data_IF_977211446681
#
_entry.id   IF_977211446681
#
_cell.length_a   1.000
_cell.length_b   1.000
_cell.length_c   1.000
_cell.angle_alpha   90.00
_cell.angle_beta   90.00
_cell.angle_gamma   90.00
#
_symmetry.space_group_name_H-M   'P 1'
#
loop_
_entity.id
_entity.type
_entity.pdbx_description
1 polymer ?
#
# COMPACT_ATOMS: atom_id res chain seq x y z
N UNK A 1 40.81 54.26 5.44
CA UNK A 1 40.39 53.15 5.42
C UNK A 1 38.81 52.87 5.35
N UNK A 2 38.20 53.15 4.08
CA UNK A 2 36.67 53.20 3.99
C UNK A 2 35.83 51.42 3.66
N UNK A 3 35.34 51.21 4.32
CA UNK A 3 34.59 49.60 4.18
C UNK A 3 33.23 50.68 3.73
N UNK A 4 32.52 50.03 2.52
CA UNK A 4 31.63 50.49 1.75
C UNK A 4 30.57 48.94 2.11
N UNK A 5 29.69 48.82 2.80
CA UNK A 5 28.36 48.22 2.91
C UNK A 5 27.54 48.06 1.54
N UNK A 6 27.69 47.19 0.82
CA UNK A 6 26.62 46.67 -0.31
C UNK A 6 25.57 46.46 0.57
N UNK A 7 24.21 46.97 0.35
CA UNK A 7 23.24 46.35 1.32
C UNK A 7 22.14 45.85 -0.27
N UNK A 8 22.29 44.55 0.15
CA UNK A 8 21.42 43.51 -0.94
C UNK A 8 19.74 43.72 -0.70
N UNK A 9 19.17 44.15 -1.77
CA UNK A 9 17.39 43.86 -1.38
C UNK A 9 17.22 42.77 -1.58
N UNK A 10 16.56 41.53 -1.13
CA UNK A 10 16.01 40.65 -1.32
C UNK A 10 14.54 40.95 -1.70
N UNK A 11 14.46 40.73 -3.22
CA UNK A 11 12.44 41.40 -3.69
C UNK A 11 11.96 39.80 -3.64
N UNK A 12 11.80 39.56 -2.46
CA UNK A 12 10.80 38.51 -2.63
C UNK A 12 9.58 38.72 -3.48
N UNK A 13 8.87 37.95 -4.44
CA UNK A 13 8.10 38.15 -5.06
C UNK A 13 7.12 36.93 -5.08
N UNK A 14 5.76 37.19 -4.52
CA UNK A 14 4.94 36.62 -4.14
C UNK A 14 4.04 35.88 -5.08
N UNK A 15 4.80 36.07 -6.48
CA UNK A 15 3.28 35.56 -7.36
C UNK A 15 4.21 34.39 -7.98
N UNK A 16 5.42 33.55 -7.74
CA UNK A 16 5.97 32.65 -8.00
C UNK A 16 5.35 31.26 -7.31
N UNK A 17 4.74 31.29 -5.98
CA UNK A 17 3.89 30.22 -5.45
C UNK A 17 3.09 29.87 -6.38
N UNK A 18 2.15 30.26 -7.05
CA UNK A 18 0.91 30.34 -7.16
C UNK A 18 0.94 29.16 -8.78
N UNK A 19 2.12 29.68 -9.38
CA UNK A 19 2.17 28.70 -10.88
C UNK A 19 2.58 27.37 -10.59
N UNK A 20 3.36 27.03 -9.69
CA UNK A 20 4.27 25.36 -9.75
C UNK A 20 2.95 24.56 -9.68
N UNK A 21 1.71 24.97 -8.73
CA UNK A 21 0.47 24.16 -8.11
C UNK A 21 -0.26 24.32 -9.18
N UNK A 22 -0.18 24.75 -10.30
CA UNK A 22 -0.95 24.88 -11.65
C UNK A 22 -0.35 23.53 -12.71
N UNK A 23 0.89 24.00 -12.43
CA UNK A 23 1.41 22.72 -13.33
C UNK A 23 1.21 21.38 -13.10
N UNK A 24 1.54 21.19 -12.01
CA UNK A 24 1.15 19.40 -11.68
C UNK A 24 -0.07 18.83 -11.45
N UNK A 25 -0.72 19.76 -11.66
CA UNK A 25 -2.09 18.80 -12.07
C UNK A 25 -2.66 18.83 -13.35
N UNK A 26 -1.70 19.42 -14.56
CA UNK A 26 -2.12 19.50 -15.80
C UNK A 26 -1.48 17.90 -15.88
N UNK A 27 -0.10 17.56 -15.30
CA UNK A 27 0.29 16.74 -15.90
C UNK A 27 -0.11 15.39 -15.88
N UNK A 28 -0.56 15.26 -14.23
CA UNK A 28 -1.57 13.96 -14.25
C UNK A 28 -2.33 13.55 -14.85
N UNK A 29 -3.29 14.58 -15.21
CA UNK A 29 -4.54 14.31 -16.22
C UNK A 29 -3.92 13.55 -17.86
N UNK A 30 -2.90 13.65 -18.22
CA UNK A 30 -1.92 14.06 -19.65
C UNK A 30 -1.35 11.80 -19.43
N UNK A 31 -0.93 11.87 -18.76
CA UNK A 31 -0.28 10.21 -18.25
C UNK A 31 -1.57 9.27 -18.15
N UNK A 32 -2.99 9.75 -17.28
CA UNK A 32 -3.95 8.83 -17.11
C UNK A 32 -4.86 8.55 -18.07
N UNK A 33 -4.62 9.74 -19.60
CA UNK A 33 -5.08 9.34 -20.79
C UNK A 33 -4.55 8.40 -21.56
N UNK A 34 -3.09 8.34 -21.51
CA UNK A 34 -2.44 7.72 -22.17
C UNK A 34 -2.73 6.15 -21.84
N UNK A 35 -2.69 6.01 -20.93
CA UNK A 35 -3.08 4.44 -20.17
C UNK A 35 -3.95 3.90 -20.81
N UNK A 36 -5.42 4.68 -21.06
CA UNK A 36 -6.55 4.08 -21.33
C UNK A 36 -6.33 3.60 -22.68
N UNK A 37 -5.44 4.27 -23.54
CA UNK A 37 -5.77 4.39 -25.18
C UNK A 37 -4.48 2.84 -25.05
N UNK A 38 -3.52 2.32 -24.58
CA UNK A 38 -2.90 1.42 -25.04
C UNK A 38 -3.41 -0.31 -24.03
N UNK A 39 -4.26 -0.22 -23.25
CA UNK A 39 -5.18 -1.35 -22.74
C UNK A 39 -6.01 -1.99 -23.66
N UNK A 40 -7.13 -1.45 -24.21
CA UNK A 40 -8.06 -1.68 -25.17
C UNK A 40 -8.42 -2.40 -26.21
N UNK A 41 -6.76 -2.68 -26.65
CA UNK A 41 -6.41 -3.52 -28.11
C UNK A 41 -5.81 -4.78 -27.88
N UNK A 42 -5.72 -5.52 -26.27
CA UNK A 42 -5.38 -6.74 -26.15
C UNK A 42 -6.85 -7.69 -25.90
N UNK A 43 -7.60 -7.25 -25.22
CA UNK A 43 -8.61 -7.90 -25.10
C UNK A 43 -9.37 -8.86 -26.12
N UNK A 44 -9.39 -8.75 -27.29
CA UNK A 44 -10.03 -9.73 -28.21
C UNK A 44 -10.16 -10.52 -29.34
N UNK A 45 -8.60 -11.41 -28.34
CA UNK A 45 -8.42 -12.12 -29.21
C UNK A 45 -7.84 -13.80 -28.81
N UNK A 46 -8.41 -14.14 -27.31
CA UNK A 46 -8.56 -15.27 -27.10
C UNK A 46 -9.45 -16.03 -26.35
N UNK A 47 -10.59 -16.13 -27.18
CA UNK A 47 -11.82 -17.02 -26.92
C UNK A 47 -12.34 -17.72 -28.06
N UNK A 48 -11.99 -18.73 -28.39
CA UNK A 48 -12.59 -19.94 -28.93
C UNK A 48 -12.12 -21.25 -28.45
N UNK A 49 -13.13 -22.61 -28.10
CA UNK A 49 -12.84 -23.48 -28.32
C UNK A 49 -12.25 -23.98 -27.01
N UNK A 50 -12.86 -24.81 -25.92
CA UNK A 50 -13.74 -26.88 -26.60
C UNK A 50 -14.49 -27.15 -25.16
N UNK A 51 -15.13 -27.61 -25.60
CA UNK A 51 -15.92 -28.15 -24.73
C UNK A 51 -15.77 -29.61 -24.78
N UNK A 52 -16.38 -30.20 -23.77
CA UNK A 52 -16.87 -31.93 -23.72
C UNK A 52 -15.92 -32.77 -22.90
N UNK A 53 -15.81 -33.35 -21.72
CA UNK A 53 -16.45 -34.90 -21.57
C UNK A 53 -16.92 -34.57 -20.10
N UNK A 54 -18.60 -35.20 -19.88
CA UNK A 54 -18.58 -36.10 -19.10
C UNK A 54 -17.84 -37.22 -18.51
N UNK A 55 -17.55 -37.76 -17.37
CA UNK A 55 -17.40 -39.22 -16.72
C UNK A 55 -17.90 -39.36 -15.34
N UNK A 56 -18.87 -39.72 -15.17
CA UNK A 56 -19.76 -39.99 -13.61
C UNK A 56 -19.44 -41.28 -13.48
N UNK A 57 -18.51 -41.78 -11.95
CA UNK A 57 -18.50 -42.96 -11.40
C UNK A 57 -18.98 -42.92 -10.12
N UNK A 58 -19.74 -43.58 -9.35
CA UNK A 58 -19.94 -43.74 -7.69
C UNK A 58 -18.99 -44.70 -7.58
N UNK A 59 -18.49 -44.48 -6.19
CA UNK A 59 -18.74 -45.65 -5.32
C UNK A 59 -18.53 -45.15 -3.87
N UNK A 60 -19.86 -45.77 -2.90
CA UNK A 60 -19.92 -46.75 -1.50
C UNK A 60 -19.52 -46.48 -1.03
N UNK A 61 -20.09 -46.44 0.32
CA UNK A 61 -19.62 -46.15 1.74
C UNK A 61 -18.84 -47.21 2.31
N UNK A 62 -18.59 -46.89 3.81
CA UNK A 62 -18.53 -47.64 4.65
C UNK A 62 -18.52 -46.41 5.82
N UNK A 63 -19.48 -47.47 6.44
CA UNK A 63 -19.25 -46.67 8.26
C UNK A 63 -18.27 -47.55 9.07
N UNK A 64 -18.21 -46.76 9.82
CA UNK A 64 -17.16 -47.11 11.50
C UNK A 64 -17.28 -45.49 12.16
N UNK A 65 -18.12 -46.01 13.14
CA UNK A 65 -18.07 -45.22 14.03
C UNK A 65 -16.82 -45.95 15.45
N UNK A 66 -17.07 -45.73 16.49
CA UNK A 66 -16.31 -44.17 17.08
C UNK A 66 -14.77 -44.95 18.22
N UNK A 67 -13.63 -43.92 18.61
CA UNK A 67 -13.16 -43.49 19.79
C UNK A 67 -12.59 -42.24 20.36
N UNK A 68 -12.91 -41.95 21.06
CA UNK A 68 -12.77 -41.34 22.14
C UNK A 68 -11.12 -40.37 22.00
N UNK A 69 -11.20 -39.55 22.55
CA UNK A 69 -10.61 -38.26 23.43
C UNK A 69 -8.73 -38.30 22.38
N UNK A 70 -8.68 -37.31 22.20
CA UNK A 70 -7.36 -36.61 22.13
C UNK A 70 -7.14 -34.97 22.99
N UNK A 71 -6.62 -35.11 24.09
CA UNK A 71 -6.08 -33.69 24.23
C UNK A 71 -6.05 -32.20 23.18
N UNK A 72 -6.36 -31.42 23.30
CA UNK A 72 -6.47 -29.97 23.28
C UNK A 72 -4.57 -29.90 23.37
N UNK A 73 -3.65 -30.45 22.81
CA UNK A 73 -2.53 -29.85 21.99
C UNK A 73 -2.90 -28.52 21.74
N UNK A 74 -2.52 -27.24 22.42
CA UNK A 74 -2.72 -25.77 22.08
C UNK A 74 -1.45 -26.39 20.60
N UNK A 75 -1.93 -26.51 19.72
CA UNK A 75 -1.38 -26.25 18.41
C UNK A 75 -1.32 -24.94 18.02
N UNK A 76 -0.16 -24.16 17.94
CA UNK A 76 0.52 -23.25 17.34
C UNK A 76 -0.37 -23.14 15.79
N UNK A 77 -1.10 -22.27 16.05
CA UNK A 77 -1.77 -22.05 14.35
C UNK A 77 -0.83 -21.83 13.34
N UNK A 78 -0.68 -22.95 12.79
CA UNK A 78 0.28 -22.57 11.68
C UNK A 78 -0.55 -21.49 10.78
N UNK A 79 0.09 -20.11 10.80
CA UNK A 79 -0.36 -19.20 9.50
C UNK A 79 -0.48 -20.15 8.04
N UNK A 80 -1.49 -19.56 7.23
CA UNK A 80 -1.45 -19.80 6.14
C UNK A 80 -0.48 -18.97 5.43
N UNK A 81 0.95 -19.27 5.15
CA UNK A 81 1.23 -18.03 4.71
C UNK A 81 1.24 -18.22 3.14
N UNK A 82 0.47 -19.18 2.74
CA UNK A 82 0.28 -19.23 1.16
C UNK A 82 -1.09 -18.29 0.56
N UNK A 83 -2.02 -18.55 1.31
CA UNK A 83 -3.10 -18.23 1.18
C UNK A 83 -3.23 -16.35 1.45
N UNK A 84 -2.59 -16.43 2.96
CA UNK A 84 -2.34 -15.01 3.47
C UNK A 84 -3.92 -14.29 3.31
N UNK A 85 -4.71 -15.25 3.99
CA UNK A 85 -6.73 -14.48 4.38
C UNK A 85 -6.88 -13.40 4.95
N UNK A 86 -5.71 -13.09 6.02
CA UNK A 86 -5.85 -11.68 6.58
C UNK A 86 -5.06 -10.36 5.34
N UNK A 87 -4.94 -10.58 4.64
CA UNK A 87 -4.50 -9.55 3.13
C UNK A 87 -6.42 -9.34 2.61
N UNK A 88 -7.06 -9.79 2.79
CA UNK A 88 -8.56 -9.32 2.15
C UNK A 88 -8.97 -8.30 3.30
N UNK A 89 -9.97 -7.26 2.35
CA UNK A 89 -10.56 -6.42 3.19
C UNK A 89 -12.05 -6.20 2.79
N UNK A 90 -12.52 -5.37 3.43
CA UNK A 90 -13.83 -4.58 2.63
C UNK A 90 -13.52 -4.04 1.36
N UNK A 91 -14.41 -4.33 -0.21
CA UNK A 91 -14.08 -4.32 -0.93
C UNK A 91 -12.85 -4.18 -1.94
N UNK A 92 -12.04 -4.86 -1.04
CA UNK A 92 -10.72 -4.88 -1.80
C UNK A 92 -10.92 -5.91 -3.54
N UNK A 93 -9.96 -5.35 -4.08
CA UNK A 93 -10.26 -6.35 -5.89
C UNK A 93 -9.12 -7.35 -5.21
N UNK A 94 -8.91 -8.00 -6.36
CA UNK A 94 -8.24 -9.13 -6.75
C UNK A 94 -6.61 -8.65 -6.55
N UNK A 95 -6.09 -7.61 -7.29
CA UNK A 95 -5.32 -7.09 -7.74
C UNK A 95 -4.79 -6.46 -6.29
N UNK A 96 -5.26 -5.96 -5.66
CA UNK A 96 -4.66 -5.59 -4.20
C UNK A 96 -4.25 -6.52 -3.56
N UNK A 97 -5.07 -7.63 -3.20
CA UNK A 97 -4.75 -9.07 -2.74
C UNK A 97 -3.52 -9.26 -3.01
N UNK A 98 -3.27 -9.69 -3.87
CA UNK A 98 -2.06 -10.13 -5.08
C UNK A 98 -0.99 -9.16 -4.57
N UNK A 99 -0.94 -8.10 -5.01
CA UNK A 99 0.14 -6.96 -4.73
C UNK A 99 0.76 -7.03 -3.27
N UNK A 100 -0.29 -6.99 -2.00
CA UNK A 100 -0.06 -7.37 -0.80
C UNK A 100 0.90 -8.75 -0.91
N UNK A 101 0.15 -9.40 -1.18
CA UNK A 101 1.25 -11.03 -1.14
C UNK A 101 1.91 -10.72 -1.61
N UNK A 102 2.54 -10.15 -2.54
CA UNK A 102 3.68 -9.87 -3.30
C UNK A 102 4.87 -9.07 -2.49
N UNK A 103 4.17 -7.98 -1.92
CA UNK A 103 5.08 -7.39 -1.03
C UNK A 103 5.29 -8.24 -0.09
N UNK A 104 4.63 -8.60 1.03
CA UNK A 104 4.98 -9.69 2.33
C UNK A 104 5.57 -10.61 1.75
N UNK A 105 5.62 -11.37 0.70
CA UNK A 105 6.48 -12.54 0.34
C UNK A 105 7.88 -12.11 -0.06
N UNK A 106 8.08 -11.38 -0.69
CA UNK A 106 9.14 -10.61 -1.51
C UNK A 106 9.78 -9.28 -0.53
N UNK A 107 9.22 -8.89 0.62
CA UNK A 107 9.61 -8.03 1.62
C UNK A 107 11.02 -7.70 1.39
N UNK A 108 12.08 -8.32 1.82
CA UNK A 108 13.59 -8.80 2.20
C UNK A 108 14.12 -7.93 1.05
N UNK A 109 13.53 -8.09 -0.55
CA UNK A 109 13.79 -6.76 -1.24
C UNK A 109 13.44 -5.53 -1.66
N UNK A 110 12.75 -5.28 -0.60
CA UNK A 110 12.57 -3.83 -0.53
C UNK A 110 12.97 -3.00 0.14
N UNK A 111 13.40 -1.96 -0.39
CA UNK A 111 14.27 -0.68 0.11
C UNK A 111 13.54 0.25 0.23
N UNK A 112 13.67 1.01 2.12
CA UNK A 112 12.52 1.62 2.12
C UNK A 112 13.19 2.76 3.11
N UNK A 113 13.26 4.30 2.63
CA UNK A 113 13.41 5.10 3.40
C UNK A 113 12.35 6.32 3.55
N UNK A 114 12.54 6.78 5.39
CA UNK A 114 11.84 7.70 6.06
C UNK A 114 11.77 9.14 6.00
N UNK A 115 11.18 9.68 5.98
CA UNK A 115 12.15 11.39 6.70
C UNK A 115 11.01 12.06 7.17
N UNK A 116 11.01 12.01 8.60
CA UNK A 116 9.74 13.00 9.00
C UNK A 116 10.07 14.31 8.95
N UNK A 117 9.13 14.72 8.30
CA UNK A 117 8.98 16.42 8.45
C UNK A 117 8.60 17.44 9.07
N UNK A 118 8.14 18.70 9.39
CA UNK A 118 7.78 19.11 10.41
C UNK A 118 6.66 19.09 10.05
N UNK A 119 5.86 18.57 9.34
CA UNK A 119 4.30 19.00 8.90
C UNK A 119 3.81 17.52 8.13
N UNK A 120 4.64 16.62 7.99
CA UNK A 120 4.44 15.06 7.46
C UNK A 120 5.39 14.41 7.36
N UNK A 121 5.93 13.98 6.63
CA UNK A 121 6.64 12.48 5.72
C UNK A 121 7.04 12.48 4.25
N UNK A 122 8.12 12.15 4.24
CA UNK A 122 8.43 11.55 3.19
C UNK A 122 9.20 10.24 2.72
N UNK A 123 8.21 9.37 1.84
CA UNK A 123 9.10 8.48 1.98
C UNK A 123 9.29 7.67 0.39
N UNK A 124 10.15 7.02 0.40
CA UNK A 124 10.85 6.48 -0.60
C UNK A 124 11.11 5.07 -0.85
N UNK A 125 9.99 3.95 -1.61
CA UNK A 125 10.01 2.53 -1.35
C UNK A 125 10.27 1.87 -2.78
N UNK A 126 11.41 1.27 -2.66
CA UNK A 126 11.62 0.68 -3.91
C UNK A 126 11.86 -0.71 -3.84
N UNK A 127 12.40 -1.08 -5.16
CA UNK A 127 12.69 -2.62 -5.77
C UNK A 127 13.48 -2.53 -6.53
N UNK A 128 14.93 -3.83 -6.81
CA UNK A 128 15.55 -3.89 -8.02
C UNK A 128 14.68 -5.23 -8.91
N UNK A 129 13.81 -6.13 -7.87
CA UNK A 129 13.06 -6.68 -8.79
C UNK A 129 11.88 -6.30 -9.34
N UNK A 130 11.38 -6.90 -10.92
CA UNK A 130 10.67 -6.02 -11.38
C UNK A 130 9.06 -6.13 -10.63
N UNK A 131 8.85 -7.59 -10.21
CA UNK A 131 7.78 -7.79 -9.91
C UNK A 131 7.21 -7.59 -9.03
N UNK A 132 8.07 -7.38 -7.73
CA UNK A 132 7.76 -6.61 -6.46
C UNK A 132 7.80 -5.09 -6.67
N UNK A 133 8.91 -4.35 -7.53
CA UNK A 133 8.49 -2.98 -7.89
C UNK A 133 7.26 -2.88 -8.24
N UNK A 134 6.73 -3.58 -9.11
CA UNK A 134 4.90 -3.03 -9.85
C UNK A 134 4.32 -3.11 -9.10
N UNK A 135 4.52 -4.47 -8.16
CA UNK A 135 3.50 -4.56 -7.15
C UNK A 135 3.43 -3.15 -5.87
N UNK A 136 4.71 -2.85 -5.09
CA UNK A 136 4.75 -1.81 -4.68
C UNK A 136 3.97 -0.31 -5.23
N UNK A 137 4.33 -0.37 -6.81
CA UNK A 137 3.86 1.22 -7.45
C UNK A 137 1.94 1.04 -7.39
N UNK A 138 1.86 -0.40 -7.89
CA UNK A 138 0.77 -0.47 -7.53
C UNK A 138 -0.14 0.24 -6.78
N UNK A 139 0.34 -1.04 -5.51
CA UNK A 139 -0.25 -0.92 -4.25
C UNK A 139 -0.35 0.77 -3.60
N UNK A 140 1.05 1.10 -3.08
CA UNK A 140 0.69 2.52 -3.00
C UNK A 140 0.03 3.53 -3.65
N UNK A 141 -0.06 4.10 -5.02
CA UNK A 141 -0.87 4.56 -5.86
C UNK A 141 -2.55 3.97 -5.25
N UNK A 142 -3.01 2.86 -5.40
CA UNK A 142 -4.35 2.75 -5.06
C UNK A 142 -4.65 2.65 -3.36
N UNK A 143 -3.87 2.73 -2.83
CA UNK A 143 -4.05 3.49 -1.57
C UNK A 143 -4.08 5.03 -1.21
N UNK A 144 -3.11 5.69 -1.80
CA UNK A 144 -3.10 6.81 -1.87
C UNK A 144 -5.02 7.53 -2.67
N UNK A 145 -5.08 6.81 -3.80
CA UNK A 145 -6.42 6.93 -4.55
C UNK A 145 -7.57 6.36 -3.22
N UNK A 146 -7.89 5.34 -2.25
CA UNK A 146 -8.56 4.94 -1.64
C UNK A 146 -8.47 6.11 -0.31
N UNK A 147 -7.41 6.69 0.48
CA UNK A 147 -7.11 7.65 1.30
C UNK A 147 -7.61 8.99 0.85
N UNK A 148 -7.56 9.47 -0.55
CA UNK A 148 -8.30 10.32 -1.03
C UNK A 148 -9.73 10.76 -0.58
N UNK A 149 -10.68 9.46 -1.31
CA UNK A 149 -11.69 9.24 -1.53
C UNK A 149 -12.67 8.74 0.22
N UNK A 150 -11.63 8.52 1.16
CA UNK A 150 -12.33 8.05 2.23
C UNK A 150 -12.36 6.75 2.60
N UNK A 151 -12.22 5.92 1.50
CA UNK A 151 -12.49 4.65 1.19
C UNK A 151 -11.52 3.18 1.82
N UNK A 152 -11.57 3.44 3.17
CA UNK A 152 -11.07 2.80 4.27
C UNK A 152 -11.39 1.23 3.94
N UNK A 153 -10.32 0.07 3.10
CA UNK A 153 -10.49 -1.10 2.88
C UNK A 153 -10.59 -1.74 4.05
N UNK A 154 -10.19 -1.29 5.48
CA UNK A 154 -10.19 -2.39 6.58
C UNK A 154 -10.01 -4.18 5.93
N UNK A 155 -8.62 -4.14 6.17
CA UNK A 155 -7.71 -5.25 5.70
C UNK A 155 -7.67 -5.58 7.59
N UNK A 156 -7.71 -6.96 6.70
CA UNK A 156 -7.60 -7.22 8.80
C UNK A 156 -7.07 -7.30 9.63
N UNK A 157 -5.45 -7.29 8.78
CA UNK A 157 -4.26 -6.47 9.36
C UNK A 157 -4.09 -5.21 9.56
N UNK A 158 -5.03 -5.04 9.08
CA UNK A 158 -4.70 -3.40 9.08
C UNK A 158 -4.93 -2.87 10.46
N UNK A 159 -3.95 -1.65 11.19
CA UNK A 159 -3.48 -1.08 12.19
C UNK A 159 -4.38 -0.12 12.39
N UNK A 160 -5.10 0.16 13.52
CA UNK A 160 -5.87 1.10 14.18
C UNK A 160 -5.18 2.48 13.60
N UNK A 161 -3.55 2.50 13.65
CA UNK A 161 -2.99 4.18 13.27
C UNK A 161 -3.64 4.26 11.26
N UNK A 162 -3.92 3.40 10.80
CA UNK A 162 -4.16 3.52 9.36
C UNK A 162 -5.46 3.70 9.25
N UNK A 163 -6.09 2.92 10.33
CA UNK A 163 -7.75 3.14 10.38
C UNK A 163 -7.94 5.02 10.77
N UNK A 164 -7.19 5.18 12.03
CA UNK A 164 -7.78 6.28 12.23
C UNK A 164 -6.83 7.96 11.25
N UNK A 165 -6.06 7.48 10.35
CA UNK A 165 -5.87 8.46 9.32
C UNK A 165 -7.13 8.33 8.23
N UNK A 166 -7.16 7.24 8.04
CA UNK A 166 -8.67 7.22 7.36
C UNK A 166 -9.72 7.85 7.46
N UNK A 167 -10.16 7.99 8.74
CA UNK A 167 -11.09 8.61 9.46
C UNK A 167 -10.76 10.47 9.38
N UNK A 168 -9.63 10.54 8.83
CA UNK A 168 -8.85 12.19 9.05
C UNK A 168 -8.58 12.47 7.36
N UNK A 169 -8.74 11.34 6.76
CA UNK A 169 -8.13 11.79 5.46
C UNK A 169 -8.45 12.95 4.44
N UNK A 170 -9.36 13.95 4.90
CA UNK A 170 -9.79 14.98 4.61
C UNK A 170 -8.68 16.39 4.47
N UNK A 171 -7.55 16.35 5.81
CA UNK A 171 -6.59 16.46 6.48
C UNK A 171 -5.29 16.46 5.94
N UNK A 172 -5.22 15.30 4.86
CA UNK A 172 -4.27 14.98 4.24
C UNK A 172 -3.58 15.58 2.91
N UNK A 173 -2.80 16.21 2.83
CA UNK A 173 -2.55 16.47 1.40
C UNK A 173 -1.62 15.64 1.07
N UNK A 174 -1.73 14.56 0.14
CA UNK A 174 -0.73 13.56 -0.58
C UNK A 174 -0.29 14.24 -2.10
N UNK A 175 0.97 13.78 -2.52
CA UNK A 175 1.43 13.66 -3.48
C UNK A 175 2.96 12.76 -3.90
N UNK A 176 2.36 11.49 -4.96
CA UNK A 176 2.94 10.36 -5.31
C UNK A 176 3.76 11.00 -6.40
N UNK A 177 5.19 10.41 -6.69
CA UNK A 177 5.81 10.35 -8.04
C UNK A 177 6.50 8.70 -7.43
N UNK A 178 6.28 8.52 -9.17
CA UNK A 178 7.25 7.38 -9.63
C UNK A 178 8.57 7.68 -9.98
N UNK A 179 9.24 6.78 -9.84
CA UNK A 179 10.57 6.61 -9.49
C UNK A 179 11.32 5.55 -10.19
N UNK A 180 12.26 5.49 -11.29
CA UNK A 180 13.03 4.51 -11.35
C UNK A 180 13.21 2.74 -10.99
N UNK A 181 13.06 2.78 -9.48
CA UNK A 181 12.65 1.41 -8.81
C UNK A 181 11.65 1.36 -7.96
N UNK A 182 11.01 2.34 -7.95
CA UNK A 182 10.13 2.38 -7.12
C UNK A 182 8.67 3.31 -6.94
N UNK A 183 8.66 4.06 -5.85
CA UNK A 183 7.56 5.49 -5.47
C UNK A 183 8.52 6.19 -4.69
N UNK A 184 8.19 7.29 -4.79
CA UNK A 184 8.09 8.71 -3.67
C UNK A 184 6.63 8.83 -3.58
N UNK A 185 6.32 9.26 -1.48
CA UNK A 185 4.88 9.84 -1.31
C UNK A 185 5.25 10.70 -0.27
N UNK A 186 4.67 11.91 -0.63
CA UNK A 186 4.96 13.05 0.41
C UNK A 186 3.54 13.07 0.89
N UNK A 187 3.23 12.66 2.55
CA UNK A 187 1.93 13.17 2.70
C UNK A 187 2.32 14.46 3.95
N UNK A 188 1.63 15.46 4.31
CA UNK A 188 1.77 16.87 5.15
C UNK A 188 0.06 16.89 5.76
N UNK A 189 -0.09 17.46 6.34
CA UNK A 189 -0.59 18.14 6.92
C UNK A 189 -0.68 19.05 7.77
N UNK A 190 -1.33 20.62 7.80
CA UNK A 190 -1.71 21.68 8.90
C UNK A 190 -1.98 21.10 10.30
N UNK A 191 -2.45 19.76 10.82
CA UNK A 191 -3.10 19.12 12.16
C UNK A 191 -1.96 18.65 12.77
N UNK A 192 -1.36 19.06 13.56
CA UNK A 192 -0.30 18.16 14.39
C UNK A 192 -0.40 16.49 14.54
N UNK A 193 -1.67 16.04 15.26
CA UNK A 193 -2.12 14.95 15.29
C UNK A 193 -2.15 13.84 14.24
N UNK A 194 -2.36 14.77 13.02
CA UNK A 194 -2.63 13.73 12.06
C UNK A 194 -1.20 13.52 11.52
N UNK A 195 0.03 14.90 11.72
CA UNK A 195 1.36 14.60 11.45
C UNK A 195 1.59 13.54 12.36
N UNK A 196 1.82 13.40 13.45
CA UNK A 196 1.85 11.94 14.11
C UNK A 196 1.91 10.93 13.76
N UNK A 197 0.04 10.94 13.50
CA UNK A 197 -0.47 9.64 12.85
C UNK A 197 0.06 9.43 11.60
N UNK A 198 0.89 9.65 10.39
CA UNK A 198 1.65 9.70 9.69
C UNK A 198 2.79 9.10 10.01
N UNK A 199 3.59 9.52 10.77
CA UNK A 199 4.95 9.64 11.23
C UNK A 199 4.58 7.87 12.11
N UNK A 200 3.67 8.07 12.76
CA UNK A 200 3.54 6.57 13.47
C UNK A 200 2.91 5.34 12.21
N UNK A 201 2.15 6.08 11.83
CA UNK A 201 2.09 4.99 10.15
C UNK A 201 3.23 4.32 9.67
N UNK A 202 4.05 5.48 9.02
CA UNK A 202 5.24 5.08 8.02
C UNK A 202 6.60 3.55 9.19
N UNK A 203 6.64 4.54 10.65
CA UNK A 203 7.27 3.50 10.80
C UNK A 203 6.21 2.09 11.42
N UNK A 204 5.48 1.79 11.31
CA UNK A 204 4.57 0.95 11.23
C UNK A 204 5.16 -0.07 9.32
N UNK A 205 4.97 0.48 8.72
CA UNK A 205 4.86 0.16 7.30
C UNK A 205 6.38 -0.33 7.08
N UNK A 206 7.54 0.63 7.66
CA UNK A 206 8.71 0.00 7.57
C UNK A 206 8.87 -1.05 8.32
N UNK A 207 8.58 -1.00 9.74
CA UNK A 207 8.41 -2.12 10.41
C UNK A 207 7.84 -4.00 9.88
N UNK A 208 7.29 -3.75 8.99
CA UNK A 208 6.39 -4.64 7.99
C UNK A 208 7.21 -4.74 6.83
N UNK A 209 8.30 -3.63 6.50
CA UNK A 209 9.17 -3.59 5.54
C UNK A 209 10.10 -5.10 5.57
N UNK A 210 10.57 -4.26 6.89
CA UNK A 210 11.73 -5.03 7.23
C UNK A 210 11.67 -6.48 7.61
N UNK A 211 10.59 -6.94 8.43
CA UNK A 211 10.69 -8.52 9.18
C UNK A 211 8.92 -9.08 8.79
N UNK A 212 8.25 -7.89 7.57
CA UNK A 212 7.15 -9.03 7.01
C UNK A 212 6.28 -9.29 7.95
N UNK A 213 5.51 -10.42 7.76
CA UNK A 213 4.42 -10.87 8.40
C UNK A 213 4.88 -10.70 10.04
N UNK A 214 5.91 -11.25 10.43
CA UNK A 214 6.08 -11.15 11.67
C UNK A 214 5.87 -9.58 12.89
N UNK A 215 6.18 -9.05 11.88
CA UNK A 215 6.06 -7.55 12.50
C UNK A 215 4.22 -7.43 12.64
N UNK A 216 3.57 -7.61 11.73
CA UNK A 216 1.83 -7.95 11.83
C UNK A 216 1.58 -8.52 13.11
N UNK A 217 2.32 -9.97 12.91
CA UNK A 217 1.78 -11.02 14.46
C UNK A 217 1.48 -10.01 15.72
N UNK A 218 3.55 -10.12 15.77
CA UNK A 218 3.89 -9.23 17.17
C UNK A 218 2.57 -7.90 17.41
N UNK A 219 2.11 -6.90 16.62
CA UNK A 219 1.36 -5.99 16.57
C UNK A 219 -0.28 -6.61 17.12
N UNK A 220 -0.64 -7.53 16.25
CA UNK A 220 -1.97 -8.10 16.91
C UNK A 220 -1.85 -8.72 18.03
N UNK A 221 -0.64 -9.42 18.26
CA UNK A 221 -0.65 -10.36 20.06
C UNK A 221 -0.32 -8.62 20.86
N UNK A 222 -0.13 -7.87 20.76
CA UNK A 222 0.08 -6.59 21.30
C UNK A 222 -1.14 -5.90 21.78
N UNK A 223 -2.08 -6.36 20.66
CA UNK A 223 -3.75 -5.40 21.09
C UNK A 223 -4.68 -6.85 21.46
N UNK A 224 -4.06 -7.73 22.09
CA UNK A 224 -5.30 -8.78 22.78
C UNK A 224 -5.36 -8.49 23.76
N UNK A 225 -4.82 -7.08 24.79
CA UNK A 225 -4.47 -7.64 26.13
C UNK A 225 -4.89 -6.19 26.65
#
# INVERSE_FOLDING_TARGET
SLYSAASGRFITDPDYCCLDRLISMKNILSYFLIFIAGVGAAFFYLHHDKAGHNHAEMHESHHGKPSANKHHAKGAHKHDEVNMPGLQGKDTTEQEVRDLKEIFRSHKGISRVVSNITDGIVTTTEAEDETLRDAIISHASMMVTRLEEGKNPEVIIQSPTLDALFAVHNEIDTEIELTDTGVRVIQTSSNPRVVALLQAHAAEVSDMSERGMQAVHERMAGQSH
#
